data_IF_803266171267
#
_entry.id   IF_803266171267
#
_cell.length_a   1.000
_cell.length_b   1.000
_cell.length_c   1.000
_cell.angle_alpha   90.00
_cell.angle_beta   90.00
_cell.angle_gamma   90.00
#
_symmetry.space_group_name_H-M   'P 1'
#
loop_
_entity.id
_entity.type
_entity.pdbx_description
1 polymer ?
#
# COMPACT_ATOMS: atom_id res chain seq x y z
N UNK A 1 2.45 7.83 11.75
CA UNK A 1 3.18 8.59 12.27
C UNK A 1 4.33 8.65 11.35
N UNK A 2 4.65 8.38 10.35
CA UNK A 2 5.93 8.16 9.28
C UNK A 2 7.14 9.53 9.11
N UNK A 3 7.91 9.38 9.19
CA UNK A 3 8.96 10.59 8.72
C UNK A 3 8.83 11.62 7.72
N UNK A 4 8.08 10.51 6.21
CA UNK A 4 7.63 11.57 5.62
C UNK A 4 6.80 12.45 5.37
N UNK A 5 5.77 11.79 6.26
CA UNK A 5 4.44 12.42 6.32
C UNK A 5 5.19 13.95 7.25
N UNK A 6 5.68 13.89 8.18
CA UNK A 6 6.13 15.19 8.71
C UNK A 6 7.05 16.16 7.81
N UNK A 7 8.00 15.41 7.44
CA UNK A 7 8.79 16.00 6.11
C UNK A 7 7.91 16.96 5.36
N UNK A 8 6.63 16.20 4.51
CA UNK A 8 6.00 16.85 3.87
C UNK A 8 5.14 17.96 4.45
N UNK A 9 4.60 17.73 5.44
CA UNK A 9 3.74 18.96 6.12
C UNK A 9 4.69 19.99 6.91
N UNK A 10 5.87 19.94 6.79
CA UNK A 10 6.96 21.30 7.18
C UNK A 10 7.00 21.89 5.53
N UNK A 11 6.90 21.10 4.46
CA UNK A 11 7.42 21.42 3.15
C UNK A 11 6.22 22.34 2.60
N UNK A 12 5.39 21.87 2.63
CA UNK A 12 3.84 21.88 1.57
C UNK A 12 3.05 23.01 2.27
N UNK A 13 3.26 23.87 3.29
CA UNK A 13 2.56 25.23 3.75
C UNK A 13 1.29 24.90 3.42
N UNK A 14 0.57 23.74 3.38
CA UNK A 14 -1.02 23.41 2.45
C UNK A 14 -1.76 22.95 3.38
N UNK A 15 -3.08 23.51 3.49
CA UNK A 15 -4.04 23.26 4.27
C UNK A 15 -4.33 22.09 4.21
N UNK A 16 -4.12 21.16 2.90
CA UNK A 16 -4.93 19.73 3.33
C UNK A 16 -3.35 18.73 2.59
N UNK A 17 -3.08 17.83 3.43
CA UNK A 17 -2.38 16.73 2.85
C UNK A 17 -3.62 15.50 2.55
N UNK A 18 -3.70 15.09 1.02
CA UNK A 18 -4.88 13.98 0.54
C UNK A 18 -3.40 12.99 0.16
N UNK A 19 -3.94 11.60 0.79
CA UNK A 19 -3.44 10.46 0.37
C UNK A 19 -4.49 9.43 -0.01
N UNK A 20 -3.77 8.94 -1.06
CA UNK A 20 -4.90 8.06 -2.15
C UNK A 20 -4.31 6.14 -2.03
N UNK A 21 -4.82 5.46 -1.73
CA UNK A 21 -4.48 4.37 -1.80
C UNK A 21 -5.53 3.22 -2.36
N UNK A 22 -4.61 3.16 -3.76
CA UNK A 22 -5.59 2.47 -4.89
C UNK A 22 -4.87 0.85 -4.63
N UNK A 23 -5.61 -0.15 -4.25
CA UNK A 23 -5.67 -1.54 -4.56
C UNK A 23 -5.81 -2.19 -5.50
N UNK A 24 -5.07 -2.45 -6.84
CA UNK A 24 -5.54 -3.26 -8.02
C UNK A 24 -4.91 -4.63 -8.07
N UNK A 25 -5.88 -5.13 -9.00
CA UNK A 25 -5.69 -6.33 -9.67
C UNK A 25 -4.49 -6.61 -10.53
N UNK A 26 -3.25 -7.40 -10.38
CA UNK A 26 -2.49 -8.14 -8.94
C UNK A 26 -2.06 -7.91 -8.73
N UNK A 27 -2.10 -7.78 -7.26
CA UNK A 27 -1.40 -7.67 -6.07
C UNK A 27 -0.72 -6.57 -6.22
N UNK A 28 -1.43 -5.26 -6.66
CA UNK A 28 -0.79 -3.99 -7.01
C UNK A 28 -1.34 -2.87 -6.27
N UNK A 29 -0.53 -2.66 -4.70
CA UNK A 29 -0.83 -0.95 -3.71
C UNK A 29 -0.32 -0.20 -4.67
N UNK A 30 -0.87 0.90 -5.29
CA UNK A 30 -0.63 2.26 -5.33
C UNK A 30 -0.62 3.27 -4.38
N UNK A 31 -0.01 4.07 -3.80
CA UNK A 31 -0.12 5.10 -2.81
C UNK A 31 0.55 6.42 -2.79
N UNK A 32 -0.34 7.37 -3.29
CA UNK A 32 -0.20 8.45 -3.81
C UNK A 32 -0.56 9.69 -2.40
N UNK A 33 0.67 10.43 -2.25
CA UNK A 33 0.74 11.27 -1.08
C UNK A 33 0.70 12.55 -2.27
N UNK A 34 -0.28 13.63 -1.57
CA UNK A 34 -0.53 14.46 -2.39
C UNK A 34 -0.22 16.03 -1.32
N UNK A 35 0.54 17.05 -1.42
CA UNK A 35 0.20 18.15 -0.72
C UNK A 35 0.93 19.81 -1.64
N UNK A 36 -0.66 20.36 -2.21
CA UNK A 36 -0.04 21.43 -3.32
C UNK A 36 -0.02 20.89 -4.46
N UNK A 37 1.38 21.19 -4.58
CA UNK A 37 2.17 21.44 -5.81
C UNK A 37 3.26 19.90 -5.56
N UNK A 38 2.93 19.51 -5.00
CA UNK A 38 4.30 18.29 -4.25
C UNK A 38 3.31 17.21 -4.37
N UNK A 39 4.31 16.35 -4.58
CA UNK A 39 3.51 14.60 -4.51
C UNK A 39 4.73 13.66 -4.60
N UNK A 40 4.18 12.63 -3.94
CA UNK A 40 4.94 11.48 -3.53
C UNK A 40 4.13 10.26 -4.01
N UNK A 41 4.66 8.97 -4.91
CA UNK A 41 3.92 8.44 -5.07
C UNK A 41 4.78 6.75 -5.05
N UNK A 42 4.25 5.76 -4.35
CA UNK A 42 4.89 4.43 -4.45
C UNK A 42 3.74 3.45 -4.86
N UNK A 43 4.32 2.41 -5.55
CA UNK A 43 3.49 1.09 -6.13
C UNK A 43 4.53 0.13 -5.25
N UNK A 44 3.64 -0.78 -4.80
CA UNK A 44 4.14 -1.86 -4.36
C UNK A 44 3.57 -2.99 -4.52
N UNK A 45 4.18 -3.84 -5.33
CA UNK A 45 3.59 -5.01 -5.59
C UNK A 45 4.07 -6.81 -5.44
N UNK A 46 3.20 -7.81 -4.82
CA UNK A 46 3.63 -8.78 -4.63
C UNK A 46 3.44 -9.87 -5.87
N UNK A 47 4.75 -10.56 -6.44
CA UNK A 47 4.84 -11.22 -7.55
C UNK A 47 5.18 -12.68 -6.66
N UNK A 48 4.36 -13.65 -7.00
CA UNK A 48 4.27 -15.00 -6.48
C UNK A 48 5.68 -15.49 -7.60
N UNK A 49 6.82 -15.99 -6.77
CA UNK A 49 7.36 -16.90 -7.67
C UNK A 49 7.48 -18.10 -7.94
N UNK A 50 7.27 -18.91 -6.45
CA UNK A 50 6.72 -20.44 -6.37
C UNK A 50 5.45 -20.12 -4.89
N UNK A 51 4.80 -21.07 -4.79
CA UNK A 51 4.01 -21.60 -3.72
C UNK A 51 4.45 -20.60 -2.35
N UNK A 52 5.55 -21.18 -1.64
CA UNK A 52 5.95 -20.61 -0.59
C UNK A 52 6.66 -19.18 -0.53
N UNK A 53 7.22 -18.67 -2.21
CA UNK A 53 8.06 -17.38 -2.18
C UNK A 53 7.50 -16.37 -3.24
N UNK A 54 7.64 -15.21 -2.27
CA UNK A 54 6.91 -14.07 -3.33
C UNK A 54 8.22 -13.10 -3.46
N UNK A 55 8.28 -12.49 -4.67
CA UNK A 55 9.15 -10.99 -5.02
C UNK A 55 8.23 -9.83 -4.36
N UNK A 56 8.74 -9.14 -3.71
CA UNK A 56 8.45 -7.63 -3.51
C UNK A 56 9.12 -6.84 -4.22
N UNK A 57 8.62 -5.85 -5.22
CA UNK A 57 8.86 -5.35 -5.76
C UNK A 57 8.27 -3.58 -5.25
N UNK A 58 9.44 -2.89 -4.65
CA UNK A 58 8.82 -1.57 -4.49
C UNK A 58 9.44 -0.66 -5.65
N UNK A 59 8.61 0.55 -6.17
CA UNK A 59 8.88 1.94 -7.00
C UNK A 59 8.26 2.78 -6.17
N UNK A 60 9.14 4.07 -6.32
CA UNK A 60 8.89 5.03 -5.69
C UNK A 60 9.33 6.24 -6.33
N UNK A 61 8.48 7.16 -6.42
CA UNK A 61 8.30 8.39 -7.60
C UNK A 61 8.17 9.56 -7.04
N UNK A 62 8.65 10.39 -7.01
CA UNK A 62 8.18 11.63 -6.34
C UNK A 62 8.71 13.69 -7.27
N UNK A 63 8.28 14.54 -6.80
CA UNK A 63 9.02 15.75 -7.33
C UNK A 63 9.31 16.78 -6.32
N UNK A 64 9.64 15.97 -5.20
CA UNK A 64 10.26 16.49 -3.77
C UNK A 64 11.68 16.67 -3.53
N UNK A 65 12.51 18.17 -3.62
CA UNK A 65 14.01 17.98 -3.71
C UNK A 65 14.33 18.20 -5.06
N UNK A 66 13.86 18.41 -6.25
CA UNK A 66 14.53 18.47 -7.14
C UNK A 66 15.15 19.71 -7.69
N UNK A 67 15.50 20.46 -6.51
CA UNK A 67 16.46 21.77 -6.48
C UNK A 67 17.60 21.29 -5.13
N UNK A 68 17.42 20.27 -4.22
CA UNK A 68 19.10 19.85 -3.99
C UNK A 68 19.70 18.72 -4.05
N UNK A 69 20.59 19.48 -4.40
CA UNK A 69 21.81 17.96 -4.87
C UNK A 69 21.79 16.82 -4.05
N UNK A 70 21.45 15.96 -4.43
CA UNK A 70 21.73 14.87 -3.68
C UNK A 70 20.36 14.71 -2.82
N UNK A 71 19.63 15.31 -2.97
CA UNK A 71 18.17 15.01 -2.27
C UNK A 71 17.69 13.65 -2.59
N UNK A 72 17.55 13.00 -4.38
CA UNK A 72 17.00 12.24 -4.46
C UNK A 72 17.66 10.77 -3.76
N UNK A 73 18.93 11.16 -3.86
CA UNK A 73 19.90 9.73 -3.08
C UNK A 73 19.99 9.59 -1.49
N UNK A 74 19.45 10.53 -0.95
CA UNK A 74 18.91 10.96 0.34
C UNK A 74 17.87 10.11 0.40
N UNK A 75 16.92 10.17 -0.36
CA UNK A 75 15.52 9.58 -0.11
C UNK A 75 15.72 8.31 -0.45
N UNK A 76 16.39 7.74 -1.62
CA UNK A 76 16.61 6.75 -2.15
C UNK A 76 17.42 5.92 -0.93
N UNK A 77 18.11 6.77 -0.52
CA UNK A 77 18.78 5.57 0.97
C UNK A 77 17.77 5.50 2.03
N UNK A 78 16.68 6.08 2.25
CA UNK A 78 16.14 6.40 3.71
C UNK A 78 14.88 5.19 3.42
N UNK A 79 14.41 5.42 1.92
CA UNK A 79 13.11 4.57 1.67
C UNK A 79 13.84 3.33 1.51
N UNK A 80 15.10 3.10 0.92
CA UNK A 80 15.45 1.28 1.25
C UNK A 80 15.87 1.01 2.82
N UNK A 81 15.65 1.61 3.40
CA UNK A 81 16.08 1.39 5.11
C UNK A 81 14.03 0.94 5.33
N UNK A 82 13.31 1.94 5.16
CA UNK A 82 11.99 1.78 5.62
C UNK A 82 11.75 0.16 4.89
N UNK A 83 11.85 0.37 3.53
CA UNK A 83 11.25 -0.93 2.93
C UNK A 83 12.22 -2.27 3.37
N UNK A 84 13.26 -2.18 4.03
CA UNK A 84 14.10 -3.47 4.62
C UNK A 84 13.46 -3.67 5.97
N UNK A 85 12.87 -2.46 7.14
CA UNK A 85 12.01 -2.31 8.17
C UNK A 85 10.99 -3.26 7.95
N UNK A 86 10.09 -2.80 6.91
CA UNK A 86 8.14 -3.83 6.43
C UNK A 86 8.72 -5.30 6.30
N UNK A 87 9.86 -5.36 5.22
CA UNK A 87 10.13 -6.55 4.60
C UNK A 87 10.67 -7.62 6.12
N UNK A 88 11.61 -7.14 7.07
CA UNK A 88 11.65 -7.90 8.30
C UNK A 88 10.53 -8.07 9.03
N UNK A 89 9.30 -7.51 9.12
CA UNK A 89 8.17 -7.46 9.78
C UNK A 89 7.46 -8.27 9.13
N UNK A 90 7.41 -8.02 7.83
CA UNK A 90 6.62 -9.22 6.91
C UNK A 90 7.44 -10.50 7.17
N UNK A 91 8.61 -11.03 6.67
CA UNK A 91 8.82 -12.25 7.33
C UNK A 91 8.45 -13.11 8.85
N UNK A 92 8.79 -12.19 9.58
CA UNK A 92 8.67 -12.07 11.07
C UNK A 92 7.11 -12.80 11.42
N UNK A 93 6.35 -11.93 10.64
CA UNK A 93 4.70 -12.59 10.49
C UNK A 93 4.48 -13.71 9.71
N UNK A 94 5.15 -14.02 8.36
CA UNK A 94 5.01 -15.16 7.90
C UNK A 94 5.39 -16.60 8.63
N UNK A 95 6.91 -16.42 9.19
CA UNK A 95 7.05 -17.40 10.26
C UNK A 95 6.03 -18.16 11.47
N UNK A 96 5.32 -16.57 12.04
CA UNK A 96 4.22 -16.53 12.82
C UNK A 96 2.87 -16.70 12.51
N UNK A 97 2.70 -17.06 11.11
CA UNK A 97 2.06 -17.22 10.56
C UNK A 97 1.92 -19.47 10.27
N UNK A 98 2.98 -20.03 10.15
CA UNK A 98 3.43 -21.31 10.43
C UNK A 98 2.41 -21.61 11.32
N UNK A 99 2.44 -21.37 12.61
CA UNK A 99 1.68 -22.20 13.47
C UNK A 99 -0.01 -21.86 13.12
N UNK A 100 -0.41 -21.32 12.37
CA UNK A 100 -1.73 -21.12 12.11
C UNK A 100 -2.97 -20.79 13.03
N UNK A 101 -2.44 -19.24 13.70
CA UNK A 101 -3.02 -18.95 14.54
C UNK A 101 -4.22 -18.19 13.82
N UNK A 102 -5.40 -17.97 13.93
CA UNK A 102 -6.66 -17.20 13.80
C UNK A 102 -6.18 -15.66 13.85
N UNK A 103 -6.03 -15.66 12.35
CA UNK A 103 -5.74 -13.96 12.41
C UNK A 103 -6.87 -13.55 12.38
N UNK A 104 -7.78 -12.63 13.58
CA UNK A 104 -8.10 -12.16 13.90
C UNK A 104 -7.95 -10.74 13.16
N UNK A 105 -8.86 -10.25 12.36
CA UNK A 105 -8.92 -8.88 11.30
C UNK A 105 -9.54 -7.96 12.19
N UNK A 106 -9.14 -7.14 12.59
CA UNK A 106 -10.26 -5.78 13.34
C UNK A 106 -10.77 -5.04 11.94
N UNK A 107 -12.24 -5.41 12.86
CA UNK A 107 -13.10 -4.54 11.15
C UNK A 107 -13.35 -3.63 10.65
N UNK A 108 -12.94 -2.66 11.86
CA UNK A 108 -12.87 -1.11 11.07
C UNK A 108 -11.69 -0.92 9.84
N UNK A 109 -10.40 -1.81 10.86
CA UNK A 109 -8.62 -1.34 10.47
C UNK A 109 -8.53 -2.53 9.31
N UNK A 110 -9.77 -3.44 9.24
CA UNK A 110 -9.17 -4.12 7.50
C UNK A 110 -9.95 -4.42 6.72
N UNK A 111 -10.95 -3.51 6.15
CA UNK A 111 -11.85 -3.05 5.69
C UNK A 111 -11.26 -2.98 4.27
N UNK A 112 -10.32 -2.32 3.97
CA UNK A 112 -9.72 -2.23 2.47
C UNK A 112 -9.09 -3.82 2.46
N UNK A 113 -8.80 -4.26 3.10
CA UNK A 113 -8.51 -5.52 3.09
C UNK A 113 -9.19 -6.67 2.39
N UNK A 114 -10.38 -6.13 3.25
CA UNK A 114 -11.39 -7.51 2.74
C UNK A 114 -11.87 -7.11 1.60
N UNK A 115 -11.54 -6.21 1.36
CA UNK A 115 -12.62 -5.48 0.15
C UNK A 115 -11.33 -6.03 -1.12
N UNK A 116 -10.25 -6.12 -0.94
CA UNK A 116 -9.61 -6.18 -2.05
C UNK A 116 -9.61 -8.24 -2.29
N UNK A 117 -9.89 -8.74 -0.63
CA UNK A 117 -9.91 -10.25 -0.90
C UNK A 117 -11.26 -10.57 -1.43
N UNK A 118 -12.14 -9.70 -1.22
CA UNK A 118 -13.39 -9.67 -1.88
C UNK A 118 -13.35 -9.59 -3.40
N UNK A 119 -12.70 -8.89 -4.43
CA UNK A 119 -12.66 -8.17 -5.23
C UNK A 119 -11.50 -9.42 -5.98
N UNK A 120 -10.95 -9.84 -5.55
CA UNK A 120 -10.06 -11.11 -5.82
C UNK A 120 -10.62 -12.42 -6.26
N UNK A 121 -11.70 -12.74 -4.88
CA UNK A 121 -12.56 -13.60 -5.27
C UNK A 121 -13.36 -13.57 -6.09
N UNK A 122 -14.22 -11.92 -6.14
CA UNK A 122 -14.94 -12.24 -7.57
C UNK A 122 -14.36 -12.09 -9.12
N UNK A 123 -13.31 -12.05 -8.97
CA UNK A 123 -12.98 -11.96 -10.49
C UNK A 123 -12.34 -13.46 -10.75
N UNK A 124 -11.36 -14.23 -9.87
CA UNK A 124 -11.42 -15.46 -9.80
C UNK A 124 -12.76 -16.37 -10.16
N UNK A 125 -13.75 -16.46 -9.63
CA UNK A 125 -14.99 -16.63 -9.91
C UNK A 125 -15.67 -16.45 -11.21
N UNK A 126 -15.32 -15.13 -11.48
CA UNK A 126 -15.97 -14.70 -12.47
C UNK A 126 -15.09 -15.36 -13.92
N UNK A 127 -13.55 -15.21 -13.79
CA UNK A 127 -13.03 -16.21 -14.41
C UNK A 127 -13.27 -17.84 -15.08
N UNK A 128 -13.24 -18.41 -13.91
CA UNK A 128 -14.23 -19.43 -14.09
C UNK A 128 -15.24 -19.98 -14.63
N UNK A 129 -15.88 -19.36 -14.71
CA UNK A 129 -17.69 -19.54 -14.82
C UNK A 129 -18.04 -18.81 -16.38
N UNK A 130 -16.80 -17.45 -16.40
CA UNK A 130 -17.18 -16.99 -17.74
C UNK A 130 -18.21 -15.64 -18.11
N UNK A 131 -18.55 -15.34 -16.91
CA UNK A 131 -19.54 -14.27 -16.33
C UNK A 131 -19.34 -13.12 -16.20
N UNK A 132 -20.02 -11.98 -15.92
CA UNK A 132 -19.21 -10.75 -15.61
C UNK A 132 -19.16 -11.12 -14.36
N UNK A 133 -17.93 -9.82 -14.16
CA UNK A 133 -17.60 -9.56 -12.47
C UNK A 133 -18.02 -8.85 -11.72
N UNK A 134 -18.87 -9.21 -10.35
CA UNK A 134 -19.71 -8.09 -10.05
C UNK A 134 -18.73 -7.90 -8.45
N UNK A 135 -18.78 -6.25 -8.40
CA UNK A 135 -17.49 -5.25 -8.02
C UNK A 135 -18.00 -5.65 -6.56
N UNK A 136 -17.48 -6.16 -5.67
CA UNK A 136 -17.67 -6.08 -3.87
C UNK A 136 -18.08 -4.94 -3.13
N UNK A 137 -17.73 -3.65 -4.01
CA UNK A 137 -18.56 -2.64 -3.24
C UNK A 137 -19.57 -1.97 -4.31
N UNK A 138 -20.36 -1.39 -3.99
CA UNK A 138 -21.98 -0.99 -4.55
C UNK A 138 -21.97 0.45 -4.64
N UNK A 139 -21.29 1.23 -4.12
CA UNK A 139 -21.09 2.48 -3.94
C UNK A 139 -19.78 2.92 -3.20
N UNK A 140 -19.54 4.27 -2.95
CA UNK A 140 -18.28 4.82 -2.14
C UNK A 140 -18.71 4.62 -0.51
N UNK A 141 -17.92 3.94 -0.11
CA UNK A 141 -17.24 3.99 1.56
C UNK A 141 -17.18 4.86 2.42
N UNK A 142 -17.43 6.00 3.08
CA UNK A 142 -16.46 6.64 3.96
C UNK A 142 -16.48 5.66 5.57
N UNK A 143 -15.15 5.44 5.67
CA UNK A 143 -14.47 5.18 7.09
C UNK A 143 -13.91 6.01 8.11
N UNK A 144 -14.44 5.93 9.03
CA UNK A 144 -13.81 6.67 10.49
C UNK A 144 -13.24 5.92 11.09
N UNK A 145 -12.25 6.37 11.73
CA UNK A 145 -11.46 5.66 12.54
C UNK A 145 -11.03 6.53 14.28
N UNK A 146 -11.37 5.78 14.98
CA UNK A 146 -11.23 6.68 16.36
C UNK A 146 -9.82 6.88 16.54
N UNK A 147 -9.23 8.13 16.32
CA UNK A 147 -7.75 8.51 16.87
C UNK A 147 -7.26 8.37 18.23
#
# INVERSE_FOLDING_TARGET
>A
NSAPYKLLKLYSDADSITTTIDFVLPNMRFETIRAGKFWFSSLTTVTPITRNRCRIDVVACWNIFNWVPFGAALLKFVFAKFVEQDRRTMELQSEGLKTNPHLMLIDDADRPAKWYFALKAAHLEAKCIGAEMKHPMNAPVTLKWRS
#
